data_IF_794872131487
#
_entry.id   IF_794872131487
#
_cell.length_a   1.000
_cell.length_b   1.000
_cell.length_c   1.000
_cell.angle_alpha   90.00
_cell.angle_beta   90.00
_cell.angle_gamma   90.00
#
_symmetry.space_group_name_H-M   'P 1'
#
loop_
_entity.id
_entity.type
_entity.pdbx_description
1 polymer ?
#
# COMPACT_ATOMS: atom_id res chain seq x y z
N UNK A 1 18.33 36.43 5.84
CA UNK A 1 19.16 35.03 4.45
C UNK A 1 18.77 33.87 5.63
N UNK A 2 17.73 33.05 5.57
CA UNK A 2 16.63 31.83 6.05
C UNK A 2 16.23 31.12 5.21
N UNK A 3 16.85 29.63 4.85
CA UNK A 3 16.54 28.87 4.31
C UNK A 3 15.71 28.45 4.68
N UNK A 4 14.79 28.01 3.15
CA UNK A 4 13.52 27.32 3.68
C UNK A 4 13.66 26.05 3.24
N UNK A 5 13.41 25.35 4.17
CA UNK A 5 13.93 23.82 4.03
C UNK A 5 13.08 23.28 3.04
N UNK A 6 13.93 23.09 1.99
CA UNK A 6 12.93 22.64 0.69
C UNK A 6 12.75 20.73 0.89
N UNK A 7 11.37 20.60 1.47
CA UNK A 7 10.99 19.77 1.35
C UNK A 7 10.71 19.35 -0.36
N UNK A 8 11.63 18.63 -0.70
CA UNK A 8 11.83 17.89 -1.85
C UNK A 8 10.85 17.22 -1.94
N UNK A 9 9.91 17.31 -3.46
CA UNK A 9 8.85 17.14 -4.11
C UNK A 9 9.08 16.29 -5.03
N UNK A 10 10.27 14.96 -4.52
CA UNK A 10 10.53 14.73 -6.40
C UNK A 10 10.71 13.35 -5.82
N UNK A 11 9.90 12.48 -4.93
CA UNK A 11 9.60 10.90 -5.23
C UNK A 11 8.39 10.20 -5.65
N UNK A 12 8.09 9.66 -6.78
CA UNK A 12 7.51 9.33 -7.63
C UNK A 12 6.85 8.09 -7.60
N UNK A 13 5.46 7.80 -6.04
CA UNK A 13 5.34 6.94 -5.36
C UNK A 13 4.08 7.40 -3.98
N UNK A 14 3.47 8.31 -4.96
CA UNK A 14 2.02 8.92 -3.91
C UNK A 14 0.91 8.61 -4.81
N UNK A 15 0.22 8.10 -5.33
CA UNK A 15 -1.79 7.51 -4.71
C UNK A 15 -2.14 6.09 -4.51
N UNK A 16 -0.73 4.37 -4.35
CA UNK A 16 -1.52 3.60 -4.07
C UNK A 16 -1.25 3.39 -2.35
N UNK A 17 -0.73 3.90 -1.70
CA UNK A 17 -1.01 3.46 -0.31
C UNK A 17 -2.15 4.09 0.36
N UNK A 18 -2.59 4.99 -0.34
CA UNK A 18 -3.86 5.81 -0.14
C UNK A 18 -4.87 5.09 -0.53
N UNK A 19 -5.19 4.41 -1.47
CA UNK A 19 -6.08 3.75 -2.23
C UNK A 19 -6.58 2.33 -1.36
N UNK A 20 -5.44 1.41 -0.43
CA UNK A 20 -5.41 0.47 -0.13
C UNK A 20 -5.82 0.67 1.06
N UNK A 21 -5.18 1.81 2.02
CA UNK A 21 -5.71 2.48 3.16
C UNK A 21 -7.06 2.77 3.53
N UNK A 22 -7.36 3.01 2.15
CA UNK A 22 -9.01 3.36 2.52
C UNK A 22 -9.98 2.36 2.05
N UNK A 23 -9.23 0.61 1.38
CA UNK A 23 -10.22 0.17 1.56
C UNK A 23 -10.08 -0.99 2.57
N UNK A 24 -9.30 -0.36 3.55
CA UNK A 24 -9.04 -1.59 4.93
C UNK A 24 -9.63 -0.76 5.56
N UNK A 25 -10.04 0.68 5.34
CA UNK A 25 -10.45 1.75 6.70
C UNK A 25 -9.88 2.01 7.38
N UNK A 26 -8.18 2.44 7.41
CA UNK A 26 -7.41 2.87 8.16
C UNK A 26 -6.49 4.11 7.69
N UNK A 27 -5.86 4.68 8.46
CA UNK A 27 -5.29 6.01 8.07
C UNK A 27 -3.70 5.60 7.12
N UNK A 28 -3.82 6.80 6.27
CA UNK A 28 -2.44 6.56 5.53
C UNK A 28 -0.95 6.66 6.19
N UNK A 29 -1.27 7.27 7.15
CA UNK A 29 0.27 7.34 8.32
C UNK A 29 0.26 6.42 9.19
N UNK A 30 -0.98 5.72 9.71
CA UNK A 30 -0.87 4.50 10.19
C UNK A 30 -0.15 2.89 8.94
N UNK A 31 -0.93 3.52 8.00
CA UNK A 31 -0.20 2.62 6.77
C UNK A 31 1.18 2.09 6.63
N UNK A 32 1.46 3.49 6.39
CA UNK A 32 3.17 3.83 5.95
C UNK A 32 4.01 3.99 7.04
N UNK A 33 3.61 3.56 8.74
CA UNK A 33 4.28 3.11 9.97
C UNK A 33 4.58 1.55 10.15
N UNK A 34 3.41 1.15 9.81
CA UNK A 34 3.56 -0.78 9.07
C UNK A 34 4.35 -1.26 7.73
N UNK A 35 4.51 -0.13 7.09
CA UNK A 35 5.01 -0.31 6.00
C UNK A 35 6.47 0.05 6.04
N UNK A 36 6.92 0.95 7.01
CA UNK A 36 8.35 1.09 7.58
C UNK A 36 8.79 0.29 8.43
N UNK A 37 7.94 -0.73 9.02
CA UNK A 37 8.24 -1.45 10.47
C UNK A 37 8.18 -1.04 11.86
N UNK A 38 7.90 0.59 11.80
CA UNK A 38 7.80 1.17 13.06
C UNK A 38 6.01 0.95 13.96
N UNK A 39 5.65 0.04 13.08
CA UNK A 39 4.42 -0.14 13.91
C UNK A 39 3.95 -1.67 13.55
N UNK A 40 3.33 -2.29 14.25
CA UNK A 40 2.72 -3.33 14.10
C UNK A 40 1.12 -3.19 13.97
N UNK A 41 0.65 -4.09 13.11
CA UNK A 41 -0.46 -4.22 12.73
C UNK A 41 -1.46 -4.39 13.97
N UNK A 42 -2.59 -4.61 14.69
CA UNK A 42 -3.46 -5.57 15.40
C UNK A 42 -4.35 -6.74 14.61
N UNK A 43 -4.19 -8.01 14.91
CA UNK A 43 -4.02 -9.00 14.25
C UNK A 43 -5.65 -9.06 13.09
N UNK A 44 -6.79 -8.36 13.79
CA UNK A 44 -7.95 -7.79 12.44
C UNK A 44 -7.27 -6.39 11.58
N UNK A 45 -6.48 -6.39 11.92
CA UNK A 45 -6.18 -5.27 10.65
C UNK A 45 -5.17 -5.76 10.15
N UNK A 46 -4.03 -6.93 10.34
CA UNK A 46 -3.23 -7.62 9.67
C UNK A 46 -4.29 -8.32 8.73
N UNK A 47 -5.39 -9.28 9.25
CA UNK A 47 -6.26 -10.01 8.31
C UNK A 47 -6.90 -9.21 7.37
N UNK A 48 -7.33 -7.92 7.77
CA UNK A 48 -7.86 -7.26 6.56
C UNK A 48 -7.01 -6.91 5.27
N UNK A 49 -5.67 -6.47 5.52
CA UNK A 49 -4.86 -6.27 4.62
C UNK A 49 -4.44 -7.33 3.67
N UNK A 50 -4.35 -8.35 4.82
CA UNK A 50 -4.15 -10.09 4.00
C UNK A 50 -4.80 -10.42 3.09
N UNK A 51 -6.60 -10.06 3.80
CA UNK A 51 -7.37 -10.24 2.41
C UNK A 51 -7.43 -9.60 1.29
N UNK A 52 -7.14 -8.09 1.25
CA UNK A 52 -7.27 -7.43 0.05
C UNK A 52 -5.91 -7.43 -0.15
N UNK A 53 -4.88 -7.69 -0.04
CA UNK A 53 -3.56 -8.21 -0.86
C UNK A 53 -3.34 -9.11 -1.43
N UNK A 54 -4.08 -10.21 -1.16
CA UNK A 54 -3.86 -11.77 -0.82
C UNK A 54 -2.60 -12.39 -0.53
N UNK A 55 -2.88 -12.16 0.29
CA UNK A 55 -1.10 -12.57 1.76
C UNK A 55 -1.91 -13.31 2.60
N UNK A 56 -0.58 -13.63 3.89
CA UNK A 56 -1.12 -14.24 5.00
C UNK A 56 -0.71 -13.01 5.81
N UNK A 57 -1.61 -13.11 7.34
CA UNK A 57 -1.73 -12.95 8.26
C UNK A 57 -0.45 -12.39 8.74
N UNK A 58 0.48 -13.18 8.48
CA UNK A 58 1.48 -13.69 9.46
C UNK A 58 2.76 -12.92 8.66
N UNK A 59 2.72 -12.43 7.38
CA UNK A 59 3.62 -11.55 6.53
C UNK A 59 3.39 -9.85 7.51
N UNK A 60 2.13 -9.65 7.52
CA UNK A 60 1.74 -8.15 8.40
C UNK A 60 2.25 -8.37 9.64
N UNK A 61 1.81 -9.44 10.54
CA UNK A 61 2.15 -9.56 11.81
C UNK A 61 3.92 -9.55 12.03
N UNK A 62 4.41 -10.44 11.66
CA UNK A 62 5.47 -10.94 11.72
C UNK A 62 6.84 -10.52 10.63
N UNK A 63 6.46 -10.60 9.73
CA UNK A 63 6.93 -10.55 7.91
C UNK A 63 7.96 -9.36 8.08
N UNK A 64 9.21 -8.71 6.94
CA UNK A 64 10.32 -8.43 7.19
C UNK A 64 9.10 -6.74 6.25
N UNK A 65 9.82 -5.60 6.73
CA UNK A 65 8.96 -4.35 5.86
C UNK A 65 9.48 -4.44 4.37
N UNK A 66 10.42 -5.09 3.85
CA UNK A 66 10.54 -5.32 2.42
C UNK A 66 9.34 -6.22 1.92
N UNK A 67 9.23 -6.68 2.06
CA UNK A 67 8.29 -8.13 1.77
C UNK A 67 6.60 -7.88 1.95
N UNK A 68 6.55 -6.84 3.20
CA UNK A 68 5.33 -5.83 3.19
C UNK A 68 5.21 -5.12 1.88
N UNK A 69 6.23 -4.24 1.49
CA UNK A 69 6.75 -3.49 0.23
C UNK A 69 6.26 -3.96 -1.17
N UNK A 70 6.57 -5.60 -1.10
CA UNK A 70 6.46 -6.38 -2.04
C UNK A 70 4.99 -6.62 -2.48
N UNK A 71 4.38 -6.60 -1.17
CA UNK A 71 3.20 -7.21 -1.27
C UNK A 71 2.04 -5.92 -1.41
N UNK A 72 2.43 -4.98 -1.37
CA UNK A 72 1.59 -3.92 -1.54
C UNK A 72 1.73 -3.62 -3.10
N UNK A 73 3.27 -3.38 -3.83
CA UNK A 73 3.66 -3.45 -5.10
C UNK A 73 2.94 -3.94 -6.07
N UNK A 74 2.77 -5.83 -5.42
CA UNK A 74 1.84 -6.59 -6.12
C UNK A 74 0.30 -6.39 -6.52
N UNK A 75 -0.01 -6.38 -4.98
CA UNK A 75 -1.45 -5.61 -4.97
C UNK A 75 -1.65 -4.66 -6.23
N UNK A 76 -0.81 -3.31 -6.29
CA UNK A 76 -1.06 -2.31 -7.56
C UNK A 76 -0.39 -2.34 -8.61
N UNK A 77 0.12 -3.66 -9.07
CA UNK A 77 0.44 -4.11 -10.17
C UNK A 77 -0.95 -5.07 -10.92
N UNK A 78 -1.67 -5.34 -10.03
CA UNK A 78 -2.89 -6.05 -10.34
C UNK A 78 -4.33 -5.22 -10.49
N UNK A 79 -4.26 -4.15 -9.86
CA UNK A 79 -4.64 -3.16 -10.00
C UNK A 79 -4.89 -2.35 -11.39
N UNK A 80 -3.59 -2.12 -11.95
CA UNK A 80 -3.43 -1.86 -12.98
C UNK A 80 -3.93 -2.26 -14.13
N UNK A 81 -3.50 -3.89 -13.57
CA UNK A 81 -3.52 -4.74 -14.87
C UNK A 81 -5.37 -4.84 -15.08
N UNK A 82 -6.26 -4.89 -14.28
CA UNK A 82 -7.72 -5.46 -14.31
C UNK A 82 -8.12 -3.81 -14.67
N UNK A 83 -7.49 -2.53 -14.02
CA UNK A 83 -8.46 -1.56 -15.08
C UNK A 83 -7.72 -1.53 -16.77
N UNK A 84 -6.66 -2.10 -17.35
CA UNK A 84 -6.00 -2.00 -18.48
C UNK A 84 -7.19 -3.32 -18.94
N UNK A 85 -7.38 -3.86 -18.83
CA UNK A 85 -8.27 -5.63 -19.62
C UNK A 85 -9.47 -4.80 -19.55
N UNK A 86 -10.19 -3.77 -18.73
CA UNK A 86 -11.48 -3.67 -18.49
C UNK A 86 -11.68 -2.35 -19.58
N UNK A 87 -11.03 -1.36 -19.88
CA UNK A 87 -10.73 -0.49 -20.59
C UNK A 87 -10.43 -1.15 -22.46
N UNK A 88 -10.08 -2.22 -23.04
CA UNK A 88 -9.93 -3.09 -23.94
C UNK A 88 -11.25 -4.04 -24.09
N UNK A 89 -12.22 -3.83 -23.08
CA UNK A 89 -13.63 -4.58 -23.18
C UNK A 89 -14.31 -3.89 -23.83
N UNK A 90 -14.27 -2.47 -23.83
CA UNK A 90 -15.39 -1.23 -24.21
C UNK A 90 -15.75 -1.15 -25.71
N UNK A 91 -14.97 -2.07 -26.24
CA UNK A 91 -14.71 -1.23 -28.26
C UNK A 91 -15.20 -2.95 -29.14
N UNK A 92 -15.49 -3.35 -28.83
CA UNK A 92 -16.71 -4.64 -29.01
C UNK A 92 -17.93 -4.67 -29.32
#
# INVERSE_FOLDING_TARGET
MTAIPTWNNNRPMKPHISNLAKEIGISQGFFSNILAGRRRPHYRTGKDIARVTLTTVELWMEGDPADMRKAVENYHQRAIKKAMINSKGEAA
#
